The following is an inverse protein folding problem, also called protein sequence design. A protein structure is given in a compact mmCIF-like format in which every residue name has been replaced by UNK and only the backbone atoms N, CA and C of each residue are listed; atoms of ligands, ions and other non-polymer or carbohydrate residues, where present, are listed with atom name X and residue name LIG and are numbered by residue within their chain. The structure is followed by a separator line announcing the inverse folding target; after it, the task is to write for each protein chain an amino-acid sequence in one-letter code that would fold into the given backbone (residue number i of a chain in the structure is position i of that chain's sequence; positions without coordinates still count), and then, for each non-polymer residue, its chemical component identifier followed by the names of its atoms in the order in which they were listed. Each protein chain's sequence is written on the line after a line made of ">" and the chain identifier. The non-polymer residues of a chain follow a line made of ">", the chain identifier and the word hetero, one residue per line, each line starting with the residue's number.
data_IF_935207092354
#
_entry.id   IF_935207092354
#
_cell.length_a   1.000
_cell.length_b   1.000
_cell.length_c   1.000
_cell.angle_alpha   90.00
_cell.angle_beta   90.00
_cell.angle_gamma   90.00
#
_symmetry.space_group_name_H-M   'P 1'
#
loop_
_entity.id
_entity.type
_entity.pdbx_description
1 polymer ?
#
# COMPACT_ATOMS: atom_id res chain seq x y z
N UNK A 1 17.56 14.39 -0.29
CA UNK A 1 18.73 13.24 -0.26
C UNK A 1 17.82 12.34 0.89
N UNK A 2 17.54 11.91 0.59
CA UNK A 2 17.01 10.67 1.15
C UNK A 2 17.85 9.50 0.40
N UNK A 3 18.46 9.13 1.39
CA UNK A 3 19.99 8.18 0.90
C UNK A 3 19.05 6.63 1.19
N UNK A 4 19.42 5.93 0.13
CA UNK A 4 19.71 4.44 0.31
C UNK A 4 18.79 3.69 1.48
N UNK A 5 17.29 3.31 1.19
CA UNK A 5 16.81 2.78 2.43
C UNK A 5 16.01 1.55 1.55
N UNK A 6 16.50 0.99 0.09
CA UNK A 6 16.11 0.12 -0.79
C UNK A 6 16.11 -1.29 0.43
N UNK A 7 17.46 -1.28 1.40
CA UNK A 7 17.58 -2.40 2.00
C UNK A 7 16.72 -2.79 3.82
N UNK A 8 15.85 -2.23 3.82
CA UNK A 8 14.99 -2.25 5.14
C UNK A 8 13.58 -1.67 4.12
N UNK A 9 13.05 -3.22 4.04
CA UNK A 9 12.18 -3.75 5.10
C UNK A 9 11.87 -5.07 4.54
N UNK A 10 11.45 -5.97 5.42
CA UNK A 10 10.43 -7.04 5.19
C UNK A 10 11.04 -8.23 4.90
N UNK A 11 11.34 -9.08 5.88
CA UNK A 11 11.02 -10.45 5.95
C UNK A 11 9.83 -10.65 6.40
N UNK A 12 9.01 -10.97 5.62
CA UNK A 12 7.64 -11.39 5.94
C UNK A 12 7.89 -13.08 6.51
N UNK A 13 8.19 -12.77 7.25
CA UNK A 13 8.31 -14.33 8.46
C UNK A 13 6.51 -14.65 8.27
N UNK A 14 6.66 -15.68 8.05
CA UNK A 14 5.04 -15.98 8.26
C UNK A 14 4.92 -16.38 9.30
N UNK A 15 5.21 -15.63 10.80
CA UNK A 15 5.33 -16.45 11.85
C UNK A 15 3.56 -16.36 12.62
N UNK A 16 3.13 -17.32 12.78
CA UNK A 16 1.86 -17.84 13.15
C UNK A 16 0.62 -16.84 13.24
N UNK A 17 -0.09 -16.50 12.14
CA UNK A 17 -1.72 -15.88 11.95
C UNK A 17 -2.01 -17.13 12.75
N UNK A 18 -1.96 -18.18 13.77
CA UNK A 18 -2.48 -18.92 14.36
C UNK A 18 -4.44 -18.42 14.70
N UNK A 19 -5.09 -18.39 14.11
CA UNK A 19 -6.51 -19.25 14.71
C UNK A 19 -7.95 -18.22 14.74
N UNK A 20 -7.33 -16.82 15.32
CA UNK A 20 -8.35 -16.36 15.62
C UNK A 20 -8.22 -14.90 15.21
N UNK A 21 -7.32 -14.15 13.81
CA UNK A 21 -7.54 -13.05 13.70
C UNK A 21 -7.82 -13.31 12.01
N UNK A 22 -8.56 -11.51 11.68
CA UNK A 22 -8.60 -11.30 10.22
C UNK A 22 -7.38 -10.70 9.97
N UNK A 23 -6.91 -10.53 8.51
CA UNK A 23 -5.86 -9.91 8.31
C UNK A 23 -5.96 -9.23 7.13
N UNK A 24 -6.09 -7.81 6.68
CA UNK A 24 -6.31 -7.59 5.31
C UNK A 24 -5.40 -6.49 5.33
N UNK A 25 -4.92 -6.28 3.90
CA UNK A 25 -3.67 -4.86 3.07
C UNK A 25 -4.77 -4.35 2.35
N UNK A 26 -3.92 -2.83 2.21
CA UNK A 26 -3.95 -1.58 1.32
C UNK A 26 -2.42 -1.56 1.16
N UNK A 27 -2.72 -1.04 0.05
CA UNK A 27 -1.43 -0.09 -0.84
C UNK A 27 -2.00 1.42 -1.64
N UNK A 28 -1.77 2.20 -1.13
CA UNK A 28 -1.58 3.84 -1.31
C UNK A 28 -0.67 4.33 -1.83
N UNK A 29 -0.23 5.08 -2.64
CA UNK A 29 0.26 6.36 -2.95
C UNK A 29 0.07 7.48 -2.30
N UNK A 30 0.65 8.44 -1.80
CA UNK A 30 1.24 9.76 -2.11
C UNK A 30 1.72 10.44 -3.36
N UNK A 31 1.20 11.09 -3.86
CA UNK A 31 1.93 11.49 -5.32
C UNK A 31 1.18 12.90 -5.10
N UNK A 32 2.25 14.52 -5.55
CA UNK A 32 1.60 15.50 -5.87
C UNK A 32 0.41 15.97 -4.69
N UNK A 33 0.93 15.60 -3.65
CA UNK A 33 -0.04 16.20 -2.43
C UNK A 33 -1.42 15.11 -3.13
N UNK A 34 -1.74 13.88 -3.88
CA UNK A 34 -3.06 13.13 -4.14
C UNK A 34 -2.20 12.31 -3.66
N UNK A 35 -3.60 10.98 -2.93
CA UNK A 35 -3.54 9.64 -2.53
C UNK A 35 -4.14 9.09 -3.49
N UNK A 36 -4.01 8.15 -3.85
CA UNK A 36 -4.06 7.03 -4.86
C UNK A 36 -3.99 5.14 -4.29
N UNK A 37 -4.79 4.75 -4.60
CA UNK A 37 -5.34 3.58 -4.42
C UNK A 37 -4.52 2.60 -5.42
N UNK A 38 -3.83 1.66 -4.95
CA UNK A 38 -2.54 1.24 -6.28
C UNK A 38 -2.92 -0.41 -6.04
N UNK A 39 -4.33 -0.84 -5.06
CA UNK A 39 -4.68 -1.86 -4.95
C UNK A 39 -5.77 -2.02 -5.81
N UNK A 40 -6.76 -0.83 -6.04
CA UNK A 40 -8.16 -0.54 -6.93
C UNK A 40 -8.23 -1.69 -8.37
N UNK A 41 -8.85 -2.54 -8.52
CA UNK A 41 -8.87 -2.98 -10.09
C UNK A 41 -9.48 -2.55 -10.91
N UNK A 42 -9.29 -0.74 -11.03
CA UNK A 42 -9.88 -0.49 -11.86
C UNK A 42 -8.87 1.08 -11.66
N UNK A 43 -7.78 0.56 -11.76
CA UNK A 43 -6.49 1.53 -11.51
C UNK A 43 -6.00 2.59 -11.96
N UNK A 44 -6.21 1.44 -13.65
CA UNK A 44 -5.80 1.78 -14.51
C UNK A 44 -6.35 2.68 -15.97
N UNK A 45 -7.74 2.79 -15.47
CA UNK A 45 -9.34 3.58 -15.46
C UNK A 45 -9.08 4.57 -14.86
N UNK A 46 -8.22 4.73 -13.60
CA UNK A 46 -8.35 6.48 -12.90
C UNK A 46 -9.08 6.46 -11.85
N UNK A 47 -9.79 5.00 -11.70
CA UNK A 47 -10.56 4.72 -10.50
C UNK A 47 -9.79 4.45 -9.11
N UNK A 48 -9.87 5.60 -8.12
CA UNK A 48 -9.61 5.02 -6.91
C UNK A 48 -8.14 5.99 -7.07
N UNK A 49 -7.89 7.22 -7.66
CA UNK A 49 -7.22 8.45 -8.12
C UNK A 49 -7.46 9.12 -7.19
N UNK A 50 -6.91 10.30 -6.81
CA UNK A 50 -7.30 11.39 -6.22
C UNK A 50 -8.28 11.12 -4.29
N UNK A 51 -7.94 10.24 -3.88
CA UNK A 51 -9.17 9.74 -2.64
C UNK A 51 -8.54 10.91 -1.80
N UNK A 52 -10.26 10.66 -1.34
CA UNK A 52 -10.15 12.00 -0.12
C UNK A 52 -9.83 11.35 1.51
N UNK A 53 -8.96 12.31 2.28
CA UNK A 53 -8.00 12.29 3.41
C UNK A 53 -9.05 12.85 4.49
N UNK A 54 -9.60 11.86 5.36
CA UNK A 54 -9.96 12.97 6.37
C UNK A 54 -8.99 13.09 7.31
N UNK A 55 -9.82 14.22 8.72
CA UNK A 55 -9.21 14.55 10.09
C UNK A 55 -8.59 12.76 10.51
N UNK A 56 -7.52 12.82 11.07
CA UNK A 56 -6.79 11.72 11.56
C UNK A 56 -6.01 10.89 10.57
N UNK A 57 -6.23 11.41 9.16
CA UNK A 57 -5.13 10.68 8.23
C UNK A 57 -6.19 9.48 7.33
N UNK A 58 -7.40 9.04 7.19
CA UNK A 58 -8.09 8.22 6.95
C UNK A 58 -8.61 8.52 5.91
N UNK A 59 -8.66 7.63 4.54
CA UNK A 59 -8.57 7.67 3.39
C UNK A 59 -9.82 6.77 3.11
N UNK A 60 -10.95 7.77 2.58
CA UNK A 60 -12.03 7.12 2.26
C UNK A 60 -11.79 5.89 1.05
N UNK A 61 -12.49 5.19 0.14
CA UNK A 61 -12.47 4.31 -0.84
C UNK A 61 -11.18 3.94 -0.95
N UNK A 62 -10.20 3.50 0.01
CA UNK A 62 -9.06 2.91 0.01
C UNK A 62 -9.65 1.24 -0.47
N UNK A 63 -8.89 0.65 -1.31
CA UNK A 63 -9.21 -1.05 -1.01
C UNK A 63 -8.61 -1.51 -0.07
N UNK A 64 -9.11 -2.77 0.67
CA UNK A 64 -8.46 -3.32 1.72
C UNK A 64 -9.06 -4.99 1.45
N UNK A 65 -7.67 -6.01 0.70
CA UNK A 65 -7.58 -7.14 0.73
C UNK A 65 -7.55 -7.90 1.82
N UNK A 66 -8.69 -8.61 1.55
CA UNK A 66 -8.61 -9.74 2.87
C UNK A 66 -7.05 -10.97 2.54
N UNK A 67 -6.27 -11.56 3.50
CA UNK A 67 -5.98 -12.27 2.84
C UNK A 67 -5.41 -13.57 4.40
N UNK A 68 -5.77 -14.78 3.43
CA UNK A 68 -5.54 -15.93 4.50
C UNK A 68 -4.42 -16.58 4.75
N UNK A 69 -3.11 -16.42 3.86
CA UNK A 69 -1.79 -16.68 3.62
C UNK A 69 -1.28 -15.58 3.39
N UNK A 70 0.69 -15.81 3.46
CA UNK A 70 1.24 -14.53 3.03
C UNK A 70 1.38 -14.12 2.06
N UNK A 71 1.04 -15.66 1.13
CA UNK A 71 1.79 -15.49 -0.37
C UNK A 71 0.60 -14.58 -0.94
N UNK A 72 -1.03 -14.36 -0.52
CA UNK A 72 -1.96 -13.47 -1.14
C UNK A 72 -1.17 -12.06 -0.50
N UNK A 73 -0.68 -11.68 0.20
CA UNK A 73 -0.23 -10.71 0.87
C UNK A 73 1.61 -10.05 -0.43
N UNK A 74 1.89 -11.11 -0.52
CA UNK A 74 3.16 -11.00 -1.48
C UNK A 74 2.42 -10.48 -2.87
N UNK A 75 1.28 -11.41 -3.29
CA UNK A 75 0.89 -11.17 -4.13
C UNK A 75 -0.15 -9.57 -4.71
N UNK A 76 -0.69 -9.37 -3.40
CA UNK A 76 -1.07 -7.61 -3.46
C UNK A 76 0.25 -7.02 -3.52
N UNK A 77 0.94 -6.75 -2.84
CA UNK A 77 2.12 -6.05 -2.79
C UNK A 77 2.44 -5.62 -3.73
N UNK A 78 2.91 -7.07 -4.84
CA UNK A 78 3.72 -7.14 -6.23
C UNK A 78 2.99 -6.27 -6.99
N UNK A 79 1.52 -6.49 -6.78
CA UNK A 79 0.69 -5.97 -8.08
C UNK A 79 0.12 -4.44 -7.82
N UNK A 80 0.80 -4.03 -6.47
CA UNK A 80 0.13 -2.73 -6.41
C UNK A 80 1.70 -2.17 -6.84
N UNK A 81 2.71 -2.73 -6.78
CA UNK A 81 3.94 -1.94 -7.43
C UNK A 81 3.96 -1.96 -8.85
N UNK A 82 3.45 -2.27 -9.56
CA UNK A 82 2.88 -2.24 -10.59
C UNK A 82 2.55 -0.63 -11.02
N UNK A 83 1.12 -0.26 -10.20
CA UNK A 83 0.89 0.54 -10.01
C UNK A 83 1.57 1.94 -9.54
N UNK A 84 2.88 1.75 -8.96
CA UNK A 84 3.44 2.97 -8.46
C UNK A 84 4.12 4.22 -9.52
N UNK A 85 3.50 5.72 -9.36
CA UNK A 85 4.03 6.26 -10.17
C UNK A 85 5.47 7.01 -9.98
N UNK A 86 6.63 6.94 -10.59
CA UNK A 86 7.86 7.32 -10.05
C UNK A 86 7.68 8.22 -11.11
N UNK A 87 8.06 9.75 -11.06
CA UNK A 87 8.37 10.46 -11.71
C UNK A 87 9.80 10.56 -12.10
N UNK A 88 9.66 10.01 -13.25
CA UNK A 88 11.36 10.64 -14.50
C UNK A 88 11.06 11.67 -15.65
N UNK A 89 11.71 12.92 -14.72
CA UNK A 89 11.93 13.43 -15.20
C UNK A 89 13.53 13.78 -15.19
N UNK A 90 14.26 13.93 -16.38
CA UNK A 90 16.01 14.06 -16.40
C UNK A 90 16.12 15.13 -15.04
N UNK A 91 16.05 16.04 -14.28
CA UNK A 91 16.94 16.81 -13.35
C UNK A 91 15.53 17.22 -12.25
N UNK A 92 14.82 15.75 -11.76
CA UNK A 92 14.01 15.60 -10.37
C UNK A 92 14.76 14.32 -9.68
N UNK A 93 15.24 14.58 -8.77
CA UNK A 93 15.66 12.85 -7.92
C UNK A 93 14.78 12.81 -7.88
N UNK A 94 14.47 11.39 -8.04
CA UNK A 94 13.03 10.41 -7.87
C UNK A 94 12.57 10.22 -6.65
N UNK A 95 12.98 10.51 -5.18
CA UNK A 95 12.64 10.27 -3.68
C UNK A 95 11.98 11.61 -3.10
N UNK A 96 11.57 12.81 -3.41
CA UNK A 96 11.14 13.26 -2.55
C UNK A 96 9.32 13.60 -3.22
N UNK A 97 9.13 13.15 -3.79
CA UNK A 97 7.56 13.75 -4.18
C UNK A 97 6.36 12.41 -4.44
N UNK A 98 6.31 11.08 -3.77
CA UNK A 98 6.09 9.78 -4.16
C UNK A 98 6.64 9.14 -2.68
N UNK A 99 5.45 8.93 -1.91
CA UNK A 99 5.60 7.96 -1.18
C UNK A 99 4.49 6.71 -1.15
N UNK A 100 4.81 5.63 -1.17
CA UNK A 100 4.08 3.93 -0.97
C UNK A 100 3.99 3.55 0.12
N UNK A 101 2.90 3.54 0.98
CA UNK A 101 2.62 2.87 1.96
C UNK A 101 1.48 1.74 1.82
N UNK A 102 2.29 0.79 2.14
CA UNK A 102 1.79 -0.59 2.23
C UNK A 102 1.13 -0.85 4.00
N UNK A 103 0.02 -1.09 4.10
CA UNK A 103 -0.94 -1.14 5.59
C UNK A 103 -1.21 -2.27 5.03
N UNK A 104 -0.99 -2.98 6.73
CA UNK A 104 -1.31 -4.24 7.45
C UNK A 104 -2.51 -3.99 8.73
N UNK A 105 -3.58 -4.66 8.15
CA UNK A 105 -5.17 -4.40 9.28
C UNK A 105 -4.97 -5.96 9.97
N UNK A 106 -4.90 -5.96 11.53
CA UNK A 106 -5.29 -7.65 11.74
C UNK A 106 -6.15 -7.11 12.86
N UNK A 107 -7.22 -7.92 12.82
CA UNK A 107 -8.58 -7.81 13.65
C UNK A 107 -8.82 -9.08 14.67
N UNK A 108 -8.93 -8.98 15.10
CA UNK A 108 -8.83 -10.48 16.17
C UNK A 108 -10.19 -10.23 16.75
N UNK A 109 -11.02 -11.23 16.47
CA UNK A 109 -12.28 -11.88 17.40
C UNK A 109 -11.83 -12.22 18.39
N UNK A 110 -12.21 -11.25 19.83
CA UNK A 110 -12.45 -11.91 20.93
C UNK A 110 -13.88 -12.39 21.02
N UNK A 111 -13.72 -14.11 21.29
CA UNK A 111 -15.05 -14.86 21.87
C UNK A 111 -15.53 -14.21 23.01
#
# INVERSE_FOLDING_TARGET
>A
MISQDVANVYDIEAAAVQAIASLSVSHQQVYNEQVDDLLNSEHQSGIGHNLNVRDGGIVNGLTWIRCSKPDEMLEAFTRARANVVYAETKMNKASSRSHAIFQLRISHSVL
#
